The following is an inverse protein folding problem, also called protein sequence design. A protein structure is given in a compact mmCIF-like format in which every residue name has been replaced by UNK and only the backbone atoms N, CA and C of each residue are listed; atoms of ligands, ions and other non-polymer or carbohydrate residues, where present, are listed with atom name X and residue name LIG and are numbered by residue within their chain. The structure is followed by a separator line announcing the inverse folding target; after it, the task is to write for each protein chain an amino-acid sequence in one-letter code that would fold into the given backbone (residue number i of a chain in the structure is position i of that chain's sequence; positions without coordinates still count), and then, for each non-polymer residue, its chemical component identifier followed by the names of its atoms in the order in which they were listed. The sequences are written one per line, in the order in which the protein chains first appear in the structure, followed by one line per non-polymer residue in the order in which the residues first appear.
data_IF_528756467721
#
_entry.id   IF_528756467721
#
_cell.length_a   1.000
_cell.length_b   1.000
_cell.length_c   1.000
_cell.angle_alpha   90.00
_cell.angle_beta   90.00
_cell.angle_gamma   90.00
#
_symmetry.space_group_name_H-M   'P 1'
#
loop_
_entity.id
_entity.type
_entity.pdbx_description
1 polymer ?
#
# COMPACT_ATOMS: atom_id res chain seq x y z
N UNK A 1 -16.42 -7.39 -19.22
CA UNK A 1 -15.56 -6.20 -18.64
C UNK A 1 -15.76 -5.87 -17.09
N UNK A 2 -14.43 -6.05 -16.48
CA UNK A 2 -14.56 -5.54 -15.51
C UNK A 2 -13.70 -4.54 -14.41
N UNK A 3 -14.84 -3.33 -15.13
CA UNK A 3 -13.70 -1.84 -14.77
C UNK A 3 -14.12 -1.70 -13.57
N UNK A 4 -13.53 -2.12 -12.44
CA UNK A 4 -13.31 -1.86 -11.15
C UNK A 4 -12.30 -0.39 -11.13
N UNK A 5 -12.62 0.99 -10.06
CA UNK A 5 -11.63 1.53 -9.83
C UNK A 5 -10.61 1.07 -9.33
N UNK A 6 -9.34 1.83 -10.11
CA UNK A 6 -7.85 1.06 -9.40
C UNK A 6 -7.41 1.52 -8.03
N UNK A 7 -8.19 2.74 -7.97
CA UNK A 7 -7.79 3.98 -7.20
C UNK A 7 -9.01 4.37 -6.73
N UNK A 8 -8.29 4.79 -4.73
CA UNK A 8 -9.40 5.08 -4.70
C UNK A 8 -9.06 6.61 -3.84
N UNK A 9 -9.53 7.53 -3.85
CA UNK A 9 -9.19 8.76 -2.72
C UNK A 9 -9.53 8.15 -1.27
N UNK A 10 -8.26 8.82 -0.18
CA UNK A 10 -9.03 9.57 0.74
C UNK A 10 -9.30 10.39 1.36
N UNK A 11 -9.78 10.62 3.00
CA UNK A 11 -10.30 11.70 3.10
C UNK A 11 -9.20 12.71 2.90
N UNK A 12 -8.18 12.33 3.35
CA UNK A 12 -6.69 13.23 3.20
C UNK A 12 -6.65 13.30 2.33
N UNK A 13 -6.98 13.29 0.95
CA UNK A 13 -6.83 13.52 -0.45
C UNK A 13 -5.84 12.72 -0.95
N UNK A 14 -5.39 11.69 -0.52
CA UNK A 14 -4.68 10.77 -0.97
C UNK A 14 -4.81 9.87 -1.84
N UNK A 15 -4.19 9.59 -3.14
CA UNK A 15 -4.28 8.68 -3.91
C UNK A 15 -3.80 7.05 -3.60
N UNK A 16 -4.47 6.39 -3.15
CA UNK A 16 -4.51 4.84 -2.55
C UNK A 16 -4.74 3.22 -3.53
N UNK A 17 -3.83 3.39 -4.21
CA UNK A 17 -3.83 2.20 -5.30
C UNK A 17 -4.81 0.46 -4.64
N UNK A 18 -5.47 0.18 -5.18
CA UNK A 18 -6.53 -0.89 -4.87
C UNK A 18 -5.08 -2.50 -5.10
N UNK A 19 -5.63 -3.32 -4.65
CA UNK A 19 -4.53 -4.43 -4.70
C UNK A 19 -5.29 -5.27 -6.07
N UNK A 20 -6.20 -5.11 -6.52
CA UNK A 20 -6.48 -5.77 -7.94
C UNK A 20 -5.91 -4.94 -9.11
N UNK A 21 -5.64 -3.64 -8.90
CA UNK A 21 -4.60 -3.08 -9.78
C UNK A 21 -3.12 -3.22 -9.20
N UNK A 22 -2.38 -3.76 -8.44
CA UNK A 22 -1.39 -4.22 -8.41
C UNK A 22 -1.12 -5.96 -8.97
N UNK A 23 -1.99 -6.68 -8.45
CA UNK A 23 -2.00 -7.78 -9.71
C UNK A 23 -2.24 -7.52 -11.12
N UNK A 24 -3.21 -6.98 -11.44
CA UNK A 24 -3.20 -6.70 -12.82
C UNK A 24 -1.90 -6.15 -13.10
N UNK A 25 -1.25 -4.95 -13.05
CA UNK A 25 -0.32 -4.40 -13.20
C UNK A 25 1.24 -5.07 -13.15
N UNK A 26 1.10 -6.17 -11.75
CA UNK A 26 2.44 -7.41 -11.61
C UNK A 26 3.26 -6.77 -11.23
N UNK A 27 3.29 -5.28 -10.63
CA UNK A 27 4.46 -4.82 -10.16
C UNK A 27 4.17 -3.48 -9.11
N UNK A 28 5.11 -3.85 -8.06
CA UNK A 28 5.28 -2.57 -6.84
C UNK A 28 5.41 -1.13 -7.95
N UNK A 29 4.62 0.06 -7.07
CA UNK A 29 4.79 1.48 -8.06
C UNK A 29 5.90 2.15 -7.42
N UNK A 30 6.17 1.77 -6.22
CA UNK A 30 7.40 2.51 -5.30
C UNK A 30 6.70 3.52 -4.59
N UNK A 31 5.39 3.64 -4.64
CA UNK A 31 4.61 5.32 -3.61
C UNK A 31 4.63 4.77 -2.20
N UNK A 32 4.61 3.16 -1.86
CA UNK A 32 4.58 3.35 -0.50
C UNK A 32 2.95 2.89 0.00
N UNK A 33 2.59 2.68 -0.67
CA UNK A 33 0.93 2.29 -0.82
C UNK A 33 0.43 1.39 0.49
N UNK A 34 -0.31 1.64 1.56
CA UNK A 34 -0.43 0.90 3.05
C UNK A 34 -0.98 -0.87 2.35
N UNK A 35 -1.20 -0.77 1.55
CA UNK A 35 -1.95 -2.12 1.51
C UNK A 35 -1.12 -3.28 0.12
N UNK A 36 0.12 -2.70 -0.36
CA UNK A 36 1.11 -3.19 -1.33
C UNK A 36 1.13 -4.50 -1.09
N UNK A 37 0.52 -5.15 -2.61
CA UNK A 37 0.69 -6.75 -2.32
C UNK A 37 1.71 -7.15 -2.35
N UNK A 38 3.51 -6.57 -2.80
CA UNK A 38 4.45 -6.67 -3.23
C UNK A 38 5.58 -6.18 -1.90
N UNK A 39 5.11 -6.02 -0.35
CA UNK A 39 6.48 -6.01 0.45
C UNK A 39 7.40 -4.70 0.14
N UNK A 40 6.66 -3.95 -0.67
CA UNK A 40 7.14 -2.40 -0.95
C UNK A 40 8.31 -2.55 -2.08
N UNK A 41 8.76 -3.85 -2.14
CA UNK A 41 10.12 -4.03 -3.15
C UNK A 41 10.69 -3.04 -4.08
N UNK A 42 10.05 -1.87 -4.30
CA UNK A 42 10.70 -0.71 -5.67
C UNK A 42 10.45 0.16 -4.70
N UNK A 43 10.01 0.52 -3.40
CA UNK A 43 9.82 1.34 -2.48
C UNK A 43 11.42 1.64 -2.03
N UNK A 44 12.22 2.87 -2.31
CA UNK A 44 13.67 3.52 -1.92
C UNK A 44 13.91 3.21 -0.46
N UNK A 45 14.96 2.68 0.13
CA UNK A 45 15.41 2.70 1.38
C UNK A 45 15.55 4.37 1.19
N UNK A 46 15.39 4.42 2.93
CA UNK A 46 14.97 3.62 3.94
C UNK A 46 13.45 3.79 4.09
N UNK A 47 12.49 4.58 3.25
CA UNK A 47 11.20 4.49 3.55
C UNK A 47 10.48 3.08 3.56
N UNK A 48 11.10 2.09 2.56
CA UNK A 48 10.63 1.02 2.74
C UNK A 48 10.23 0.30 4.47
N UNK A 49 11.97 0.30 4.68
CA UNK A 49 12.26 -0.34 5.87
C UNK A 49 11.14 0.60 7.19
N UNK A 50 11.09 1.49 7.15
CA UNK A 50 10.33 2.38 7.84
C UNK A 50 8.51 1.79 7.55
N UNK A 51 8.21 1.76 6.62
CA UNK A 51 6.75 1.35 5.97
C UNK A 51 6.31 -0.21 7.08
N UNK A 52 7.61 -1.14 6.68
CA UNK A 52 7.16 -2.34 6.70
C UNK A 52 7.15 -2.36 8.91
N UNK A 53 7.92 -1.45 9.31
CA UNK A 53 7.99 -1.32 10.62
C UNK A 53 6.38 -0.85 11.00
N UNK A 54 5.99 0.16 10.30
CA UNK A 54 4.85 0.74 10.83
C UNK A 54 3.49 0.10 10.88
N UNK A 55 3.74 -1.24 9.90
CA UNK A 55 2.30 -1.86 9.49
C UNK A 55 2.28 -2.55 10.34
N UNK A 56 3.11 -3.49 11.33
CA UNK A 56 3.64 -3.87 12.42
C UNK A 56 2.76 -3.49 14.32
N UNK A 57 3.28 -2.17 14.58
CA UNK A 57 3.01 -1.15 15.08
C UNK A 57 1.49 -0.86 15.33
N UNK A 58 0.71 -0.45 14.17
CA UNK A 58 -0.76 -0.52 14.06
C UNK A 58 -1.43 -1.53 14.49
N UNK A 59 -1.39 -2.71 14.46
CA UNK A 59 -2.20 -4.22 14.87
C UNK A 59 -1.86 -4.33 16.35
N UNK A 60 -0.60 -3.62 17.34
CA UNK A 60 -0.73 -4.25 18.49
C UNK A 60 -1.72 -3.12 19.60
N UNK A 61 -2.12 -1.86 18.79
CA UNK A 61 -2.93 -0.66 19.75
C UNK A 61 -4.73 -1.59 20.02
N UNK A 62 -4.76 -2.73 19.21
CA UNK A 62 -6.30 -2.79 19.60
C UNK A 62 -6.38 -4.00 20.72
N UNK A 63 -5.43 -3.74 21.31
CA UNK A 63 -5.44 -4.61 23.27
C UNK A 63 -5.05 -4.35 24.39
N UNK A 64 -5.64 -2.87 24.22
CA UNK A 64 -5.89 -2.05 25.19
C UNK A 64 -7.24 -1.72 25.63
#
# INVERSE_FOLDING_TARGET
MTEGPDYYFTDEGLMVMTKAYHLERGFCCGNGCRHCPFEYINVPEPKRSVMIQKSQENNDTKEK
#
